data_IF_504438814422
#
_entry.id   IF_504438814422
#
_cell.length_a   1.000
_cell.length_b   1.000
_cell.length_c   1.000
_cell.angle_alpha   90.00
_cell.angle_beta   90.00
_cell.angle_gamma   90.00
#
_symmetry.space_group_name_H-M   'P 1'
#
loop_
_entity.id
_entity.type
_entity.pdbx_description
1 polymer ?
#
# COMPACT_ATOMS: atom_id res chain seq x y z
N UNK A 1 28.49 -29.39 2.90
CA UNK A 1 27.38 -28.68 4.45
C UNK A 1 27.38 -27.36 4.72
N UNK A 2 28.55 -26.29 4.26
CA UNK A 2 27.74 -25.69 4.18
C UNK A 2 26.87 -24.68 3.55
N UNK A 3 26.36 -25.55 1.85
CA UNK A 3 25.23 -24.82 0.93
C UNK A 3 23.60 -25.64 1.77
N UNK A 4 23.62 -26.57 2.45
CA UNK A 4 22.97 -26.86 3.44
C UNK A 4 22.26 -26.69 4.37
N UNK A 5 23.52 -25.96 5.40
CA UNK A 5 22.84 -24.85 6.27
C UNK A 5 22.47 -23.33 5.98
N UNK A 6 23.11 -22.98 5.04
CA UNK A 6 22.68 -21.56 4.18
C UNK A 6 21.00 -21.65 4.31
N UNK A 7 21.01 -22.89 3.22
CA UNK A 7 19.61 -22.87 2.56
C UNK A 7 18.38 -23.48 4.02
N UNK A 8 18.84 -24.67 5.09
CA UNK A 8 17.92 -24.19 6.23
C UNK A 8 17.76 -23.44 6.87
N UNK A 9 18.60 -22.32 6.94
CA UNK A 9 18.57 -21.14 7.47
C UNK A 9 18.24 -20.02 6.94
N UNK A 10 17.84 -19.87 5.78
CA UNK A 10 17.05 -19.51 5.06
C UNK A 10 15.65 -19.89 4.95
N UNK A 11 15.36 -20.89 4.91
CA UNK A 11 13.74 -21.75 4.93
C UNK A 11 13.23 -21.06 6.72
N UNK A 12 14.62 -21.77 7.54
CA UNK A 12 13.77 -21.47 8.85
C UNK A 12 13.27 -20.02 9.08
N UNK A 13 14.36 -18.71 8.44
CA UNK A 13 13.61 -17.36 8.45
C UNK A 13 12.22 -17.22 7.74
N UNK A 14 12.18 -17.88 6.82
CA UNK A 14 11.25 -17.68 5.42
C UNK A 14 9.61 -18.27 6.64
N UNK A 15 10.01 -19.03 7.16
CA UNK A 15 9.33 -19.21 7.98
C UNK A 15 8.53 -18.98 9.36
N UNK A 16 9.94 -18.15 10.04
CA UNK A 16 9.38 -17.15 11.22
C UNK A 16 8.80 -16.10 10.84
N UNK A 17 9.60 -15.62 9.51
CA UNK A 17 8.72 -14.61 8.93
C UNK A 17 6.98 -14.96 8.86
N UNK A 18 6.73 -15.89 7.75
CA UNK A 18 4.95 -16.31 7.68
C UNK A 18 5.10 -16.64 9.21
N UNK A 19 5.21 -16.88 9.99
CA UNK A 19 4.52 -17.09 11.50
C UNK A 19 4.34 -15.56 12.24
N UNK A 20 5.33 -14.62 11.77
CA UNK A 20 4.74 -13.38 12.60
C UNK A 20 3.90 -12.71 11.39
N UNK A 21 3.95 -12.75 10.10
CA UNK A 21 2.73 -12.33 9.68
C UNK A 21 1.52 -12.40 9.75
N UNK A 22 1.25 -14.44 10.22
CA UNK A 22 0.11 -14.92 10.23
C UNK A 22 -0.37 -14.29 11.84
N UNK A 23 0.12 -13.83 12.77
CA UNK A 23 0.23 -13.11 14.10
C UNK A 23 -0.58 -11.88 13.58
N UNK A 24 0.32 -10.73 12.58
CA UNK A 24 0.01 -9.57 12.83
C UNK A 24 -1.34 -9.40 11.98
N UNK A 25 -1.84 -10.58 11.11
CA UNK A 25 -3.16 -10.80 10.28
C UNK A 25 -4.16 -10.63 11.16
N UNK A 26 -3.89 -11.58 12.43
CA UNK A 26 -4.89 -11.84 13.08
C UNK A 26 -5.18 -10.84 14.03
N UNK A 27 -4.15 -9.84 14.81
CA UNK A 27 -4.25 -8.53 15.03
C UNK A 27 -4.96 -7.37 14.46
N UNK A 28 -4.49 -7.23 13.51
CA UNK A 28 -4.86 -6.45 12.39
C UNK A 28 -6.69 -6.60 11.99
N UNK A 29 -6.65 -7.42 12.25
CA UNK A 29 -8.22 -7.88 11.66
C UNK A 29 -9.14 -7.66 12.90
N UNK A 30 -8.71 -7.51 14.24
CA UNK A 30 -9.22 -7.06 15.22
C UNK A 30 -9.29 -5.79 15.19
N UNK A 31 -9.21 -4.45 14.48
CA UNK A 31 -8.88 -3.31 14.18
C UNK A 31 -8.20 -3.07 15.39
N UNK A 32 -6.82 -3.40 15.28
CA UNK A 32 -6.02 -3.16 16.69
C UNK A 32 -4.59 -3.00 15.79
N UNK A 33 -4.15 -2.06 16.47
CA UNK A 33 -2.20 -1.52 15.88
C UNK A 33 -1.61 -2.24 16.40
N UNK A 34 -0.37 -2.73 15.62
CA UNK A 34 0.72 -3.82 15.97
C UNK A 34 1.58 -2.91 16.94
N UNK A 35 2.32 -3.91 17.69
CA UNK A 35 3.63 -3.56 18.64
C UNK A 35 4.08 -2.39 17.73
N UNK A 36 5.16 -1.43 18.22
CA UNK A 36 6.32 -0.26 16.90
C UNK A 36 6.75 -1.38 16.55
N UNK A 37 7.54 -1.86 17.24
CA UNK A 37 8.53 -2.85 16.85
C UNK A 37 8.66 -4.12 15.21
N UNK A 38 7.07 -4.31 15.46
CA UNK A 38 6.66 -5.45 14.96
C UNK A 38 5.99 -4.59 13.39
N UNK A 39 5.41 -3.50 13.87
CA UNK A 39 4.55 -2.71 12.87
C UNK A 39 5.81 -2.41 11.51
N UNK A 40 7.17 -1.69 12.27
CA UNK A 40 8.36 -1.43 11.83
C UNK A 40 9.04 -2.74 10.56
N UNK A 41 9.01 -3.98 11.25
CA UNK A 41 8.97 -5.19 10.48
C UNK A 41 8.33 -5.72 9.73
N UNK A 42 6.86 -5.16 9.80
CA UNK A 42 5.73 -5.28 8.78
C UNK A 42 6.45 -4.22 7.91
N UNK A 43 6.53 -2.93 7.76
CA UNK A 43 6.86 -1.76 6.94
C UNK A 43 8.14 -2.58 6.38
N UNK A 44 9.51 -2.89 6.76
CA UNK A 44 10.42 -3.20 6.12
C UNK A 44 10.62 -4.11 5.11
N UNK A 45 9.63 -5.34 5.77
CA UNK A 45 9.27 -6.02 4.86
C UNK A 45 8.41 -5.99 3.61
N UNK A 46 7.29 -5.08 3.43
CA UNK A 46 6.90 -4.91 2.72
C UNK A 46 7.50 -3.75 1.77
N UNK A 47 8.25 -2.90 2.33
CA UNK A 47 9.52 -2.14 1.39
C UNK A 47 9.90 -3.19 0.79
N UNK A 48 10.71 -4.11 0.92
CA UNK A 48 11.02 -5.22 0.18
C UNK A 48 10.45 -5.65 -0.63
N UNK A 49 9.65 -6.08 -0.77
CA UNK A 49 8.69 -6.52 -1.74
C UNK A 49 8.14 -5.41 -2.75
N UNK A 50 7.85 -4.37 -2.37
CA UNK A 50 7.35 -3.09 -3.14
C UNK A 50 8.89 -2.72 -3.69
N UNK A 51 9.97 -2.68 -3.63
CA UNK A 51 11.51 -2.55 -4.17
C UNK A 51 11.53 -3.20 -4.76
N UNK A 52 10.97 -4.72 -5.61
CA UNK A 52 10.76 -5.36 -6.15
C UNK A 52 9.97 -5.17 -7.49
N UNK A 53 8.65 -4.82 -7.24
CA UNK A 53 7.49 -4.20 -8.02
C UNK A 53 8.14 -2.75 -8.71
N UNK A 54 7.65 -3.33 -10.10
CA UNK A 54 7.25 -2.43 -11.25
C UNK A 54 5.95 -1.48 -11.07
N UNK A 55 6.53 -0.06 -10.90
CA UNK A 55 5.32 1.08 -11.22
C UNK A 55 4.16 0.98 -11.92
N UNK A 56 3.64 0.01 -13.02
CA UNK A 56 3.17 -0.37 -13.56
C UNK A 56 2.85 -2.28 -13.20
N UNK A 57 2.14 -2.53 -11.77
CA UNK A 57 1.74 -3.89 -11.88
C UNK A 57 0.64 -4.71 -12.98
N UNK A 58 1.05 -5.46 -13.40
CA UNK A 58 0.34 -6.63 -14.29
C UNK A 58 -0.68 -7.12 -13.54
N UNK A 59 -1.75 -7.22 -13.38
CA UNK A 59 -3.10 -7.99 -12.98
C UNK A 59 -3.69 -8.81 -13.95
N UNK A 60 -4.41 -9.64 -13.34
CA UNK A 60 -5.17 -10.85 -14.05
C UNK A 60 -6.65 -10.84 -13.53
N UNK A 61 -7.84 -11.17 -14.77
CA UNK A 61 -8.84 -11.18 -14.22
C UNK A 61 -8.85 -12.69 -13.06
N UNK A 62 -9.98 -12.85 -12.33
CA UNK A 62 -10.84 -12.59 -12.10
C UNK A 62 -10.33 -11.32 -10.94
N UNK A 63 -10.39 -9.67 -10.66
CA UNK A 63 -10.01 -8.69 -9.70
C UNK A 63 -11.18 -8.64 -9.27
N UNK A 64 -10.86 -7.66 -7.75
CA UNK A 64 -11.90 -6.10 -7.47
C UNK A 64 -10.91 -5.11 -7.55
N UNK A 65 -11.65 -4.35 -8.13
CA UNK A 65 -11.09 -2.71 -7.88
C UNK A 65 -11.22 -1.97 -6.60
N UNK A 66 -10.84 -1.72 -6.12
CA UNK A 66 -11.43 -0.38 -4.67
C UNK A 66 -10.65 1.14 -4.85
N UNK A 67 -11.59 1.43 -4.29
CA UNK A 67 -11.34 3.35 -4.42
C UNK A 67 -10.76 3.13 -3.02
N UNK A 68 -10.96 4.52 -2.59
CA UNK A 68 -10.77 5.26 -1.17
C UNK A 68 -11.07 4.79 -0.30
N UNK A 69 -10.29 4.39 1.00
CA UNK A 69 -10.83 3.93 2.16
C UNK A 69 -10.80 4.96 3.18
N UNK A 70 -9.82 6.22 3.13
CA UNK A 70 -9.95 7.58 4.26
C UNK A 70 -9.73 6.76 5.74
N UNK A 71 -9.06 5.68 5.82
CA UNK A 71 -9.30 5.02 7.59
C UNK A 71 -10.60 4.53 7.83
N UNK A 72 -11.37 4.45 6.90
CA UNK A 72 -12.76 3.83 7.26
C UNK A 72 -12.94 2.01 7.54
N UNK A 73 -12.12 1.42 8.49
CA UNK A 73 -11.44 0.28 8.89
C UNK A 73 -12.82 -0.87 8.68
N UNK A 74 -14.08 -0.21 9.51
CA UNK A 74 -15.22 -1.67 9.35
C UNK A 74 -16.08 -1.34 8.09
N UNK A 75 -15.89 -0.36 7.06
CA UNK A 75 -15.85 -0.99 5.48
C UNK A 75 -15.24 -1.25 4.72
N UNK A 76 -13.80 -1.26 4.84
CA UNK A 76 -12.54 -2.18 4.27
C UNK A 76 -12.86 -4.21 5.03
N UNK A 77 -13.41 -4.16 5.84
CA UNK A 77 -13.79 -5.17 6.32
C UNK A 77 -15.32 -5.68 5.65
N UNK A 78 -16.08 -5.27 5.58
CA UNK A 78 -17.24 -4.99 4.99
C UNK A 78 -17.13 -5.23 3.38
N UNK A 79 -15.94 -4.53 3.04
CA UNK A 79 -15.24 -4.82 1.25
C UNK A 79 -14.98 -6.38 1.10
N UNK A 80 -14.45 -6.80 1.85
CA UNK A 80 -13.60 -8.53 2.09
C UNK A 80 -14.93 -9.31 2.04
N UNK A 81 -15.58 -9.13 3.01
CA UNK A 81 -16.80 -9.35 2.76
C UNK A 81 -17.81 -10.00 1.88
N UNK A 82 -17.71 -8.87 0.95
CA UNK A 82 -18.98 -8.86 -0.22
C UNK A 82 -17.78 -8.94 -1.33
N UNK A 83 -16.51 -9.02 -1.58
CA UNK A 83 -15.91 -9.21 -2.99
C UNK A 83 -15.09 -10.25 -2.70
N UNK A 84 -15.00 -11.18 -1.53
CA UNK A 84 -14.54 -12.29 -0.98
C UNK A 84 -13.22 -12.26 -0.44
N UNK A 85 -12.94 -13.06 0.27
CA UNK A 85 -11.32 -13.24 0.66
C UNK A 85 -10.53 -13.63 0.18
N UNK A 86 -9.04 -13.04 0.71
CA UNK A 86 -7.73 -13.31 0.28
C UNK A 86 -7.82 -14.96 0.87
N UNK A 87 -6.95 -15.92 -0.03
CA UNK A 87 -6.31 -15.68 -1.55
C UNK A 87 -6.88 -15.78 -2.65
N UNK A 88 -8.54 -16.68 -2.38
CA UNK A 88 -9.19 -17.15 -3.16
C UNK A 88 -9.96 -15.49 -4.71
N UNK A 89 -9.82 -14.25 -4.25
CA UNK A 89 -9.71 -13.45 -4.86
C UNK A 89 -8.86 -12.45 -4.71
N UNK A 90 -8.52 -12.08 -5.92
CA UNK A 90 -7.55 -11.02 -6.17
C UNK A 90 -7.62 -9.09 -6.19
N UNK A 91 -7.16 -8.57 -5.18
CA UNK A 91 -7.36 -6.78 -5.06
C UNK A 91 -6.96 -5.54 -5.79
N UNK A 92 -6.80 -5.06 -6.21
CA UNK A 92 -6.47 -3.94 -6.30
C UNK A 92 -6.96 -2.69 -6.15
N UNK A 93 -6.19 -2.01 -4.84
CA UNK A 93 -6.48 -0.73 -4.27
C UNK A 93 -5.91 0.50 -4.80
N UNK A 94 -6.89 1.37 -5.03
CA UNK A 94 -6.31 3.18 -6.27
C UNK A 94 -5.89 4.05 -5.13
N UNK A 95 -5.18 3.72 -3.95
CA UNK A 95 -4.89 4.56 -3.01
C UNK A 95 -5.99 5.33 -1.93
N UNK A 96 -5.15 6.43 -0.95
CA UNK A 96 -6.11 7.15 -0.28
C UNK A 96 -6.53 6.09 0.69
N UNK A 97 -5.59 5.33 1.67
CA UNK A 97 -5.83 4.64 2.47
C UNK A 97 -5.79 5.40 3.97
N UNK A 98 -5.64 6.36 4.17
CA UNK A 98 -5.15 7.19 5.51
C UNK A 98 -5.58 8.23 5.42
N UNK A 99 -6.16 9.45 6.66
CA UNK A 99 -6.48 10.34 6.69
C UNK A 99 -7.87 10.29 6.68
N UNK A 100 -8.61 11.24 7.32
CA UNK A 100 -10.10 12.21 7.38
C UNK A 100 -11.16 10.52 8.28
N UNK A 101 -10.71 9.33 8.41
CA UNK A 101 -11.31 8.52 9.32
C UNK A 101 -10.11 8.58 10.71
N UNK A 102 -10.88 7.74 11.57
CA UNK A 102 -10.24 7.41 12.78
C UNK A 102 -9.43 6.35 13.16
N UNK A 103 -9.65 5.68 11.70
CA UNK A 103 -8.51 4.00 12.11
C UNK A 103 -7.71 3.95 10.97
N UNK A 104 -7.21 4.87 10.85
CA UNK A 104 -5.93 5.05 9.30
C UNK A 104 -5.11 3.96 9.42
N UNK A 105 -4.41 4.11 10.93
CA UNK A 105 -3.48 2.98 11.08
C UNK A 105 -3.72 2.00 11.02
N UNK A 106 -4.91 1.65 11.47
CA UNK A 106 -5.53 -0.17 11.48
C UNK A 106 -5.52 -0.22 9.87
N UNK A 107 -6.30 0.82 8.96
CA UNK A 107 -6.62 0.26 7.86
C UNK A 107 -5.66 -0.11 6.84
N UNK A 108 -4.34 0.72 7.44
CA UNK A 108 -2.98 0.88 6.69
C UNK A 108 -2.38 -0.69 6.63
N UNK A 109 -1.97 -0.62 7.86
CA UNK A 109 -1.33 -2.07 8.60
C UNK A 109 -2.29 -3.67 8.04
N UNK A 110 -3.68 -2.91 8.33
CA UNK A 110 -4.39 -4.38 7.85
C UNK A 110 -4.45 -4.63 6.01
N UNK A 111 -4.06 -3.68 5.31
CA UNK A 111 -3.50 -3.90 3.96
C UNK A 111 -1.98 -4.22 3.83
N UNK A 112 -1.05 -3.92 5.15
CA UNK A 112 0.27 -4.35 4.53
C UNK A 112 0.25 -5.49 5.17
N UNK A 113 -0.26 -5.98 6.31
CA UNK A 113 -0.50 -7.56 6.59
C UNK A 113 -1.01 -8.77 5.27
N UNK A 114 -1.66 -7.94 4.68
CA UNK A 114 -2.26 -8.64 3.42
C UNK A 114 -1.68 -9.00 2.64
N UNK A 115 -0.91 -7.85 1.97
CA UNK A 115 0.06 -7.25 0.89
C UNK A 115 1.49 -8.68 1.16
N UNK A 116 1.48 -8.47 2.47
CA UNK A 116 2.91 -9.45 3.36
C UNK A 116 2.99 -10.93 2.71
N UNK A 117 1.67 -11.40 3.34
CA UNK A 117 1.39 -12.84 2.64
C UNK A 117 0.46 -12.99 1.77
N UNK A 118 0.03 -12.48 1.34
CA UNK A 118 -0.40 -12.73 -0.54
C UNK A 118 0.00 -11.33 -1.20
N UNK A 119 1.36 -11.23 -1.66
CA UNK A 119 1.94 -10.02 -2.21
C UNK A 119 1.54 -10.32 -3.95
N UNK A 120 1.21 -11.61 -4.11
CA UNK A 120 1.09 -11.59 -6.07
C UNK A 120 -0.81 -11.32 -5.75
N UNK A 121 -1.39 -11.16 -4.64
CA UNK A 121 -2.75 -11.05 -4.58
C UNK A 121 -3.57 -10.02 -4.32
N UNK A 122 -2.69 -8.70 -3.73
CA UNK A 122 -3.19 -7.50 -3.15
C UNK A 122 -1.82 -6.64 -4.10
N UNK A 123 -2.59 -5.93 -5.01
CA UNK A 123 -1.86 -4.44 -5.42
C UNK A 123 -2.49 -3.29 -4.83
N UNK A 124 -1.30 -2.57 -4.26
CA UNK A 124 -1.43 -1.14 -3.36
C UNK A 124 -1.01 -0.51 -4.31
N UNK A 125 -1.71 0.31 -5.33
CA UNK A 125 -1.17 1.94 -5.52
C UNK A 125 -1.44 2.89 -4.87
N UNK A 126 -0.33 3.94 -4.76
CA UNK A 126 -0.18 5.08 -4.22
C UNK A 126 -1.23 6.01 -4.71
N UNK A 127 -1.92 6.90 -2.98
CA UNK A 127 -2.67 7.78 -3.80
C UNK A 127 -2.20 9.05 -3.33
N UNK A 128 -3.12 9.96 -3.27
CA UNK A 128 -2.36 11.55 -2.84
C UNK A 128 -1.83 11.92 -1.51
N UNK A 129 -3.01 11.29 -0.72
CA UNK A 129 -3.40 10.75 0.68
C UNK A 129 -2.11 10.04 1.65
N UNK A 130 -0.75 9.66 0.39
CA UNK A 130 -0.13 8.56 0.58
C UNK A 130 1.15 9.66 0.59
N UNK A 131 1.05 11.03 1.76
CA UNK A 131 1.91 11.88 1.51
C UNK A 131 2.19 12.23 2.60
N UNK A 132 4.11 13.00 3.14
CA UNK A 132 4.02 13.50 4.00
C UNK A 132 3.52 14.92 4.21
N UNK A 133 3.79 15.48 3.43
CA UNK A 133 2.60 16.89 3.45
C UNK A 133 1.28 16.67 3.80
N UNK A 134 0.14 15.59 3.42
CA UNK A 134 -1.23 15.22 3.52
C UNK A 134 -1.20 14.82 4.69
N UNK A 135 -0.62 13.99 4.83
CA UNK A 135 -0.79 13.10 6.12
C UNK A 135 0.04 14.08 7.78
N UNK A 136 0.46 15.37 7.26
CA UNK A 136 0.92 16.15 8.38
C UNK A 136 -0.13 17.01 9.02
N UNK A 137 -1.32 17.03 7.83
CA UNK A 137 -2.40 17.85 7.73
C UNK A 137 -3.62 17.72 7.92
N UNK A 138 -3.67 16.18 7.66
CA UNK A 138 -5.08 15.47 7.86
C UNK A 138 -5.40 14.73 9.00
N UNK A 139 -4.41 14.37 9.28
CA UNK A 139 -4.50 13.77 10.93
C UNK A 139 -3.49 12.50 11.39
N UNK A 140 -3.43 11.75 9.97
CA UNK A 140 -2.54 10.49 10.39
C UNK A 140 -1.49 10.48 11.48
N UNK A 141 -0.20 11.81 11.14
CA UNK A 141 0.51 11.86 11.81
C UNK A 141 0.09 11.99 13.48
N UNK A 142 -1.02 12.60 13.52
CA UNK A 142 -1.55 12.80 14.80
C UNK A 142 -1.97 11.43 15.56
N UNK A 143 -2.14 11.06 14.48
CA UNK A 143 -3.00 9.27 15.16
C UNK A 143 -1.86 8.55 15.42
N UNK A 144 -0.95 8.91 14.53
CA UNK A 144 0.32 8.01 15.09
C UNK A 144 0.89 8.19 16.31
N UNK A 145 1.05 9.46 16.29
CA UNK A 145 2.04 10.10 17.56
C UNK A 145 1.01 9.90 19.00
N UNK A 146 -0.43 10.01 18.58
CA UNK A 146 -1.47 9.73 19.94
C UNK A 146 -1.25 8.10 20.20
N UNK A 147 -1.16 7.08 19.14
CA UNK A 147 -0.82 5.83 19.59
C UNK A 147 0.17 5.20 20.23
N UNK A 148 1.53 5.48 19.42
CA UNK A 148 2.40 5.19 19.49
C UNK A 148 3.29 6.15 21.05
N UNK A 149 2.85 7.16 20.78
CA UNK A 149 3.68 8.15 22.05
C UNK A 149 4.82 8.74 21.46
N UNK A 150 5.07 8.49 19.74
CA UNK A 150 6.18 9.52 18.62
C UNK A 150 5.65 9.08 17.29
N UNK A 151 6.19 9.72 16.53
CA UNK A 151 6.11 10.01 15.13
C UNK A 151 6.96 8.79 14.49
N UNK A 152 7.64 7.65 15.27
CA UNK A 152 8.40 6.76 14.61
C UNK A 152 7.39 5.53 13.32
N UNK A 153 6.09 4.97 14.00
CA UNK A 153 4.89 4.61 12.97
C UNK A 153 4.69 5.38 11.54
N UNK A 154 4.56 6.89 11.68
CA UNK A 154 4.11 7.75 10.57
C UNK A 154 5.41 7.45 10.08
N UNK A 155 6.46 7.52 10.25
CA UNK A 155 8.03 7.86 9.71
C UNK A 155 7.98 5.98 8.71
N UNK A 156 7.63 5.24 9.15
CA UNK A 156 8.07 3.83 8.86
C UNK A 156 6.44 3.24 7.97
N UNK A 157 5.67 4.15 7.86
CA UNK A 157 4.28 4.16 6.64
C UNK A 157 4.83 4.82 5.63
N UNK A 158 5.70 6.36 6.23
CA UNK A 158 5.71 7.09 4.84
C UNK A 158 6.84 6.66 4.07
N UNK A 159 7.91 5.87 4.68
CA UNK A 159 8.71 4.78 3.53
C UNK A 159 8.08 3.76 2.81
N UNK A 160 6.99 3.31 3.79
CA UNK A 160 5.96 2.26 2.57
C UNK A 160 5.26 3.20 1.22
N UNK A 161 4.73 4.02 1.95
CA UNK A 161 3.95 4.95 0.64
C UNK A 161 5.00 5.48 -0.61
N UNK A 162 6.27 5.69 -0.01
CA UNK A 162 7.05 6.22 -1.20
C UNK A 162 6.99 4.65 -2.07
N UNK A 163 7.24 3.83 -1.94
CA UNK A 163 7.33 2.16 -2.63
C UNK A 163 6.15 2.11 -3.08
N UNK A 164 5.22 2.63 -3.04
CA UNK A 164 3.68 1.89 -3.16
C UNK A 164 3.63 2.50 -4.82
N UNK A 165 3.67 1.44 -5.86
CA UNK A 165 2.90 1.37 -7.18
C UNK A 165 2.12 2.67 -7.60
N UNK A 166 2.26 3.09 -8.65
CA UNK A 166 1.88 4.12 -9.64
C UNK A 166 0.11 3.44 -10.04
N UNK A 167 0.59 2.30 -11.07
CA UNK A 167 -0.32 2.10 -11.91
C UNK A 167 -0.62 0.78 -11.44
N UNK A 168 -1.88 0.12 -11.94
CA UNK A 168 -1.90 -1.23 -12.52
C UNK A 168 -2.88 -1.26 -13.66
N UNK A 169 -2.43 -2.66 -14.32
CA UNK A 169 -2.85 -3.01 -15.74
C UNK A 169 -3.43 -4.37 -15.81
N UNK A 170 -4.65 -4.09 -15.59
CA UNK A 170 -6.17 -5.08 -15.61
C UNK A 170 -5.48 -6.26 -17.08
N UNK A 171 -5.33 -7.24 -17.67
CA UNK A 171 -5.97 -8.21 -18.65
C UNK A 171 -4.69 -7.38 -19.89
N UNK A 172 -3.90 -6.27 -19.73
CA UNK A 172 -3.55 -5.84 -20.81
C UNK A 172 -4.20 -4.45 -21.55
N UNK A 173 -5.83 -4.65 -20.74
CA UNK A 173 -6.77 -3.36 -21.26
C UNK A 173 -7.27 -2.53 -20.76
N UNK A 174 -7.04 -2.53 -18.80
CA UNK A 174 -7.77 -1.75 -18.42
C UNK A 174 -6.36 -1.02 -17.18
N UNK A 175 -6.05 0.51 -17.42
CA UNK A 175 -5.19 1.12 -16.38
C UNK A 175 -5.84 1.85 -15.40
N UNK A 176 -5.26 1.42 -14.19
CA UNK A 176 -5.87 1.81 -13.23
C UNK A 176 -5.00 2.99 -12.39
N UNK A 177 -5.02 3.73 -12.02
CA UNK A 177 -4.14 4.68 -11.67
C UNK A 177 -5.27 5.08 -10.27
N UNK A 178 -4.83 6.12 -9.21
CA UNK A 178 -5.82 7.02 -8.16
C UNK A 178 -6.49 7.63 -8.58
N UNK A 179 -5.66 8.98 -9.21
CA UNK A 179 -6.21 10.08 -9.75
C UNK A 179 -6.95 10.24 -11.14
N UNK A 180 -5.83 10.15 -12.15
CA UNK A 180 -5.51 10.28 -13.62
C UNK A 180 -5.07 10.61 -14.55
N UNK A 181 -5.44 10.65 -15.52
CA UNK A 181 -4.19 10.97 -16.74
C UNK A 181 -3.60 12.82 -17.03
N UNK A 182 -2.41 12.26 -17.31
CA UNK A 182 -1.34 13.24 -16.83
C UNK A 182 -1.26 13.86 -19.07
N UNK A 183 -1.17 15.06 -19.37
CA UNK A 183 -0.39 15.36 -20.46
C UNK A 183 0.90 14.98 -21.04
N UNK A 184 1.48 15.10 -19.70
CA UNK A 184 2.85 14.59 -20.07
C UNK A 184 2.81 13.14 -20.25
N UNK A 185 2.10 12.24 -20.23
CA UNK A 185 2.16 10.70 -19.91
C UNK A 185 0.97 10.39 -21.08
N UNK A 186 1.87 9.74 -22.59
CA UNK A 186 1.23 9.00 -23.80
C UNK A 186 1.26 7.68 -23.65
N UNK A 187 2.14 7.26 -22.95
CA UNK A 187 2.51 5.94 -23.05
C UNK A 187 2.48 5.53 -21.43
N UNK A 188 2.55 4.28 -21.19
CA UNK A 188 2.40 3.43 -19.86
C UNK A 188 4.12 3.25 -19.85
N UNK A 189 5.01 3.25 -20.98
CA UNK A 189 6.45 2.84 -20.53
C UNK A 189 6.63 3.86 -19.63
N UNK A 190 6.00 5.84 -19.92
CA UNK A 190 6.59 6.81 -18.96
C UNK A 190 5.86 6.74 -17.94
N UNK A 191 5.30 5.77 -17.33
CA UNK A 191 4.76 5.41 -16.08
C UNK A 191 6.23 4.53 -15.34
N UNK A 192 6.15 3.40 -15.92
CA UNK A 192 6.97 2.89 -15.75
C UNK A 192 8.76 3.60 -15.47
N UNK A 193 8.83 4.59 -15.80
CA UNK A 193 10.14 5.43 -15.61
C UNK A 193 10.23 6.38 -14.69
N UNK A 194 8.66 6.69 -13.87
CA UNK A 194 8.88 7.52 -13.00
C UNK A 194 9.63 7.08 -11.71
N UNK A 195 10.67 7.81 -11.20
CA UNK A 195 11.14 7.32 -10.08
C UNK A 195 10.06 7.79 -8.52
N UNK A 196 9.17 6.78 -8.23
CA UNK A 196 8.35 6.89 -7.07
C UNK A 196 8.85 6.80 -5.60
N UNK A 197 10.18 6.44 -5.79
CA UNK A 197 10.98 6.63 -4.29
C UNK A 197 10.71 7.80 -3.65
N UNK A 198 9.91 8.54 -3.49
CA UNK A 198 10.38 10.03 -2.99
C UNK A 198 9.03 10.65 -3.16
N UNK A 199 9.01 11.90 -1.98
CA UNK A 199 7.49 12.85 -1.88
C UNK A 199 6.90 12.90 -3.21
N UNK A 200 5.83 13.34 -3.16
CA UNK A 200 4.82 13.27 -4.11
C UNK A 200 5.24 15.63 -4.55
N UNK A 201 5.70 15.37 -5.67
CA UNK A 201 5.94 16.47 -6.52
C UNK A 201 4.87 17.56 -6.49
N UNK A 202 5.09 18.87 -6.17
CA UNK A 202 4.23 19.37 -6.48
C UNK A 202 3.59 19.80 -7.63
N UNK A 203 4.21 19.43 -8.86
CA UNK A 203 3.96 19.58 -10.31
C UNK A 203 4.57 18.29 -11.09
N UNK A 204 4.16 17.76 -12.45
CA UNK A 204 4.58 17.01 -13.24
C UNK A 204 3.63 15.72 -13.02
N UNK A 205 4.27 15.10 -13.91
CA UNK A 205 3.59 13.86 -14.44
C UNK A 205 3.15 12.75 -13.33
N UNK A 206 3.94 12.65 -12.25
CA UNK A 206 3.54 11.95 -11.33
C UNK A 206 2.77 12.83 -10.06
N UNK A 207 2.88 14.15 -10.23
CA UNK A 207 1.60 14.56 -9.30
C UNK A 207 0.64 14.36 -9.80
N UNK A 208 0.20 14.80 -11.01
CA UNK A 208 -0.80 14.37 -12.11
C UNK A 208 -1.53 13.24 -12.13
N UNK A 209 -0.60 12.03 -12.14
CA UNK A 209 -1.10 11.09 -11.52
C UNK A 209 -1.72 10.35 -10.55
N UNK A 210 -1.09 11.04 -9.24
CA UNK A 210 -2.12 11.10 -8.18
C UNK A 210 -2.85 11.78 -7.97
N UNK A 211 -3.58 12.97 -8.74
CA UNK A 211 -3.93 14.17 -8.21
C UNK A 211 -4.96 14.74 -9.34
N UNK A 212 -6.45 14.53 -9.71
CA UNK A 212 -7.07 14.54 -10.51
C UNK A 212 -7.89 16.01 -9.98
N UNK A 213 -7.45 17.05 -9.81
CA UNK A 213 -8.22 18.39 -9.92
C UNK A 213 -8.30 18.19 -11.82
N UNK A 214 -9.63 17.96 -12.19
CA UNK A 214 -10.33 18.23 -13.52
C UNK A 214 -9.95 19.96 -13.11
N UNK A 215 -8.80 20.12 -13.98
CA UNK A 215 -9.05 21.53 -14.30
C UNK A 215 -9.63 22.20 -15.26
N UNK A 216 -11.27 22.26 -15.07
CA UNK A 216 -11.90 22.78 -15.71
C UNK A 216 -11.48 24.36 -16.19
N UNK A 217 -11.01 24.19 -16.89
CA UNK A 217 -10.04 24.92 -18.27
C UNK A 217 -11.41 25.55 -18.70
N UNK A 218 -11.41 27.07 -17.71
CA UNK A 218 -12.71 27.86 -18.66
C UNK A 218 -11.68 28.80 -19.56
#
# INVERSE_FOLDING_TARGET
ASQLRINAHAQFRSESKMADVDQWIDIAKQCKYLPENDLKKLCDYVCELLLEESNVQPVSTPVTVCGDIHGQFYDLEELFKTGGQVPDTSYVFMGDFVDRGYYSLETFTRLLTLKAKWPDRITLLRGNHESRQITQVYGFYDECQSKYGNANAWRYCCKVFDLLTVAAVIDGSILCVHGGLSPDIRTLDQVRTIDRNMEIPHKGAFCDILLHDIKLQG
#
